data_IF_598290432063
#
_entry.id   IF_598290432063
#
_cell.length_a   1.000
_cell.length_b   1.000
_cell.length_c   1.000
_cell.angle_alpha   90.00
_cell.angle_beta   90.00
_cell.angle_gamma   90.00
#
_symmetry.space_group_name_H-M   'P 1'
#
loop_
_entity.id
_entity.type
_entity.pdbx_description
1 polymer ?
#
# COMPACT_ATOMS: atom_id res chain seq x y z
N UNK A 1 5.21 3.14 6.03
CA UNK A 1 6.23 1.98 6.70
C UNK A 1 6.83 2.71 7.57
N UNK A 2 7.35 2.01 8.55
CA UNK A 2 8.48 2.62 9.39
C UNK A 2 9.81 3.27 9.23
N UNK A 3 9.78 4.62 8.59
CA UNK A 3 10.72 5.14 8.32
C UNK A 3 11.95 5.32 9.78
N UNK A 4 11.79 5.32 11.21
CA UNK A 4 12.22 5.50 12.42
C UNK A 4 12.36 3.78 12.72
N UNK A 5 13.55 3.68 13.34
CA UNK A 5 14.05 2.47 14.13
C UNK A 5 13.04 2.57 15.86
N UNK A 6 12.35 2.36 15.99
CA UNK A 6 11.90 1.89 17.63
C UNK A 6 12.36 1.00 18.30
N UNK A 7 12.95 1.08 19.46
CA UNK A 7 13.21 0.40 20.68
C UNK A 7 14.76 -0.29 20.48
N UNK A 8 14.59 -1.55 20.22
CA UNK A 8 16.07 -1.94 20.30
C UNK A 8 16.08 -2.82 18.47
N UNK A 9 15.10 -2.01 17.07
CA UNK A 9 15.49 -2.63 16.12
C UNK A 9 16.84 -1.41 15.14
N UNK A 10 17.74 -2.48 13.88
CA UNK A 10 18.66 -1.84 13.57
C UNK A 10 18.04 -0.44 12.94
N UNK A 11 19.11 0.21 12.78
CA UNK A 11 19.44 1.44 12.03
C UNK A 11 18.79 1.23 9.92
N UNK A 12 19.46 0.37 10.11
CA UNK A 12 18.56 -0.24 8.64
C UNK A 12 17.23 -0.99 8.39
N UNK A 13 16.73 -0.84 9.49
CA UNK A 13 14.90 -1.24 9.36
C UNK A 13 14.37 -1.62 8.38
N UNK A 14 14.20 -0.28 7.83
CA UNK A 14 13.31 -0.10 6.62
C UNK A 14 14.28 -0.60 5.26
N UNK A 15 15.41 -0.70 5.02
CA UNK A 15 15.93 -1.66 4.26
C UNK A 15 15.55 -2.85 4.21
N UNK A 16 15.88 -3.78 5.39
CA UNK A 16 15.29 -5.33 5.50
C UNK A 16 13.98 -5.13 5.19
N UNK A 17 12.93 -4.86 5.65
CA UNK A 17 11.77 -5.06 5.73
C UNK A 17 11.01 -4.35 4.20
N UNK A 18 11.86 -4.14 3.69
CA UNK A 18 11.46 -3.48 1.48
C UNK A 18 11.99 -4.45 0.76
N UNK A 19 13.45 -4.98 1.58
CA UNK A 19 13.98 -6.26 1.04
C UNK A 19 13.76 -7.88 1.27
N UNK A 20 12.85 -7.74 2.40
CA UNK A 20 12.03 -9.10 2.50
C UNK A 20 10.79 -8.69 1.88
N UNK A 21 9.83 -7.89 1.39
CA UNK A 21 8.60 -7.95 0.78
C UNK A 21 9.08 -7.97 -0.55
N UNK A 22 10.37 -7.34 -0.96
CA UNK A 22 10.77 -7.48 -2.81
C UNK A 22 10.32 -8.84 -2.93
N UNK A 23 11.48 -10.32 -1.55
CA UNK A 23 11.66 -11.68 -2.15
C UNK A 23 10.64 -12.02 -2.73
N UNK A 24 9.19 -11.86 -2.13
CA UNK A 24 8.02 -12.18 -2.42
C UNK A 24 7.26 -11.73 -3.51
N UNK A 25 7.02 -10.30 -3.65
CA UNK A 25 6.23 -9.61 -4.45
C UNK A 25 6.50 -9.64 -5.81
N UNK A 26 7.97 -9.66 -5.75
CA UNK A 26 8.56 -9.46 -7.35
C UNK A 26 8.13 -10.90 -8.15
N UNK A 27 7.79 -11.71 -7.46
CA UNK A 27 7.36 -13.41 -8.43
C UNK A 27 6.15 -12.86 -8.82
N UNK A 28 6.08 -13.56 -10.59
CA UNK A 28 4.66 -13.45 -11.68
C UNK A 28 3.50 -13.85 -11.04
N UNK A 29 3.39 -14.63 -10.59
CA UNK A 29 2.45 -15.50 -9.81
C UNK A 29 1.82 -15.22 -8.06
N UNK A 30 2.59 -14.20 -7.56
CA UNK A 30 2.29 -13.40 -6.46
C UNK A 30 0.94 -12.23 -6.67
N UNK A 31 -0.21 -12.86 -5.76
CA UNK A 31 -0.88 -11.69 -5.72
C UNK A 31 -0.28 -10.22 -4.82
N UNK A 32 -0.63 -9.38 -5.32
CA UNK A 32 -0.30 -8.06 -4.37
C UNK A 32 -1.73 -7.34 -3.52
N UNK A 33 -1.46 -7.47 -2.11
CA UNK A 33 -2.71 -6.89 -1.50
C UNK A 33 -1.93 -5.60 -0.83
N UNK A 34 -2.68 -4.25 -1.71
CA UNK A 34 -2.30 -3.09 -1.33
C UNK A 34 -2.54 -2.59 -0.16
N UNK A 35 -2.62 -2.86 0.96
CA UNK A 35 -3.49 -2.03 2.59
C UNK A 35 -3.02 -0.94 2.63
N UNK A 36 -4.01 0.20 2.50
CA UNK A 36 -4.17 1.31 3.04
C UNK A 36 -4.89 1.94 3.99
N UNK A 37 -4.66 2.61 5.38
CA UNK A 37 -5.97 2.85 6.24
C UNK A 37 -6.66 3.58 5.54
N UNK A 38 -8.04 4.39 5.24
CA UNK A 38 -8.70 5.22 4.92
C UNK A 38 -8.58 6.78 5.13
N UNK A 39 -7.48 6.75 6.74
CA UNK A 39 -7.60 8.24 7.42
C UNK A 39 -6.26 8.33 6.80
N UNK A 40 -5.72 7.81 6.03
CA UNK A 40 -4.31 8.25 6.04
C UNK A 40 -4.47 8.49 3.91
N UNK A 41 -3.56 9.21 3.12
CA UNK A 41 -3.73 9.80 1.99
C UNK A 41 -3.45 8.47 1.67
N UNK A 42 -4.32 7.80 0.27
CA UNK A 42 -4.02 6.86 -0.32
C UNK A 42 -2.82 7.22 -1.47
N UNK A 43 -2.55 8.57 -1.99
CA UNK A 43 -1.53 8.85 -3.30
C UNK A 43 -0.35 8.48 -2.64
N UNK A 44 -0.19 8.42 -1.01
CA UNK A 44 1.47 8.55 -0.08
C UNK A 44 1.29 7.14 -0.03
N UNK A 45 0.70 6.28 0.13
CA UNK A 45 0.64 5.08 0.07
C UNK A 45 2.02 4.27 0.27
N UNK A 46 2.64 3.89 0.95
CA UNK A 46 3.99 3.34 0.88
C UNK A 46 3.31 1.20 0.11
N UNK A 47 2.65 0.96 0.71
CA UNK A 47 2.20 -0.28 -0.23
C UNK A 47 1.57 -0.10 -1.63
N UNK A 48 1.00 1.09 -2.14
CA UNK A 48 0.58 0.92 -2.99
C UNK A 48 1.89 1.58 -4.32
N UNK A 49 2.88 2.51 -3.72
CA UNK A 49 4.12 2.77 -4.24
C UNK A 49 5.19 1.66 -4.56
N UNK A 50 5.27 0.53 -4.01
CA UNK A 50 6.04 -0.70 -3.83
C UNK A 50 5.44 -1.80 -4.91
N UNK A 51 4.11 -1.87 -4.68
CA UNK A 51 3.46 -2.37 -5.92
C UNK A 51 3.59 -1.80 -6.63
N UNK A 52 3.58 -0.78 -7.54
CA UNK A 52 3.55 -0.19 -8.72
C UNK A 52 5.13 -0.28 -9.36
N UNK A 53 6.18 -1.09 -8.78
CA UNK A 53 7.57 -0.66 -9.10
C UNK A 53 7.57 -2.12 -9.50
N UNK A 54 7.00 -3.18 -9.55
CA UNK A 54 6.64 -4.66 -9.68
C UNK A 54 5.38 -5.06 -10.40
N UNK A 55 4.40 -4.10 -10.65
CA UNK A 55 3.20 -4.67 -11.25
C UNK A 55 3.19 -3.19 -11.39
N UNK A 56 3.72 -2.38 -12.45
CA UNK A 56 3.26 -0.72 -13.28
C UNK A 56 2.07 -0.79 -13.67
N UNK A 57 1.63 -1.84 -14.50
CA UNK A 57 0.13 -2.16 -14.80
C UNK A 57 -1.10 -2.43 -13.40
N UNK A 58 -0.89 -2.99 -12.50
CA UNK A 58 -1.85 -3.58 -11.88
C UNK A 58 -2.51 -4.61 -11.98
N UNK A 59 -1.99 -5.35 -12.49
CA UNK A 59 -2.29 -6.67 -13.03
C UNK A 59 -2.57 -7.66 -11.80
N UNK A 60 -1.88 -7.49 -11.17
CA UNK A 60 -1.60 -8.60 -9.69
C UNK A 60 -1.87 -7.70 -8.54
N UNK A 61 -2.29 -6.64 -8.66
CA UNK A 61 -2.44 -5.98 -7.38
C UNK A 61 -3.91 -5.26 -7.07
N UNK A 62 -4.35 -6.00 -5.88
CA UNK A 62 -5.95 -5.35 -5.22
C UNK A 62 -5.45 -4.21 -4.32
N UNK A 63 -6.17 -2.93 -4.49
CA UNK A 63 -6.08 -1.78 -3.14
C UNK A 63 -7.03 -2.54 -2.28
N UNK A 64 -6.63 -2.77 -1.05
CA UNK A 64 -7.29 -2.61 -0.03
C UNK A 64 -7.90 -1.36 1.14
N UNK A 65 -8.83 -0.49 1.43
CA UNK A 65 -8.72 0.41 2.09
C UNK A 65 -9.55 -0.30 3.31
N UNK A 66 -8.48 0.21 4.65
CA UNK A 66 -9.16 -0.15 5.97
C UNK A 66 -9.09 0.68 6.86
N UNK A 67 -10.37 0.75 7.94
CA UNK A 67 -9.88 1.79 8.62
C UNK A 67 -10.92 3.34 8.42
N UNK A 68 -12.04 2.50 7.81
CA UNK A 68 -12.81 3.60 7.36
C UNK A 68 -14.20 4.28 8.25
N UNK A 69 -13.81 3.40 9.46
CA UNK A 69 -14.70 4.29 10.57
C UNK A 69 -13.74 5.00 11.41
N UNK A 70 -12.58 5.12 10.88
CA UNK A 70 -11.31 5.87 11.32
C UNK A 70 -11.31 7.31 10.74
N UNK A 71 -11.98 7.53 9.69
CA UNK A 71 -12.38 8.52 8.52
C UNK A 71 -12.66 10.19 9.37
N UNK A 72 -11.81 11.30 9.34
CA UNK A 72 -12.47 12.46 9.47
C UNK A 72 -13.79 12.95 9.23
N UNK A 73 -14.49 13.35 10.05
CA UNK A 73 -15.86 14.11 10.03
C UNK A 73 -15.99 14.71 8.37
N UNK A 74 -16.81 14.51 7.79
CA UNK A 74 -16.61 15.38 6.69
C UNK A 74 -15.93 14.73 5.33
N UNK A 75 -15.09 13.71 5.28
CA UNK A 75 -14.38 13.36 4.12
C UNK A 75 -14.72 11.89 3.98
N UNK A 76 -15.23 11.37 2.77
CA UNK A 76 -15.15 10.00 2.31
C UNK A 76 -13.72 9.27 1.44
N UNK A 77 -14.53 7.86 0.92
CA UNK A 77 -13.33 7.23 0.24
C UNK A 77 -13.92 6.49 -1.07
N UNK A 78 -14.94 7.60 -1.34
CA UNK A 78 -16.24 7.42 -2.63
C UNK A 78 -15.00 7.25 -3.60
N UNK A 79 -14.43 8.35 -4.10
CA UNK A 79 -13.72 8.33 -5.07
C UNK A 79 -12.62 7.50 -5.32
N UNK A 80 -11.93 6.82 -4.19
CA UNK A 80 -10.81 5.84 -4.02
C UNK A 80 -11.70 4.46 -4.48
N UNK A 81 -12.76 3.98 -3.87
CA UNK A 81 -13.56 3.06 -3.56
C UNK A 81 -14.37 2.99 -5.48
N UNK A 82 -14.66 4.25 -5.69
CA UNK A 82 -15.31 4.16 -7.55
C UNK A 82 -13.98 3.89 -8.44
N UNK A 83 -12.74 3.55 -7.61
CA UNK A 83 -11.87 4.02 -8.65
C UNK A 83 -11.16 4.77 -9.22
N UNK A 84 -11.26 6.15 -8.99
CA UNK A 84 -11.30 7.14 -9.92
C UNK A 84 -10.08 8.20 -9.29
N UNK A 85 -9.88 8.27 -8.14
CA UNK A 85 -8.22 8.52 -8.04
C UNK A 85 -6.86 7.58 -7.74
N UNK A 86 -7.16 6.46 -8.10
CA UNK A 86 -5.66 5.70 -8.33
C UNK A 86 -6.35 4.27 -9.13
N UNK A 87 -6.73 4.30 -10.27
CA UNK A 87 -7.11 3.40 -11.07
C UNK A 87 -6.04 2.27 -11.15
N UNK A 88 -7.00 1.04 -10.72
CA UNK A 88 -6.18 -0.39 -10.23
C UNK A 88 -7.24 -1.21 -11.17
N UNK A 89 -6.14 -2.19 -11.69
CA UNK A 89 -6.78 -3.22 -12.80
C UNK A 89 -8.11 -3.88 -12.03
N UNK A 90 -8.13 -4.13 -10.83
CA UNK A 90 -8.81 -5.21 -10.26
C UNK A 90 -9.93 -4.32 -9.40
N UNK A 91 -9.98 -3.39 -9.75
CA UNK A 91 -10.55 -2.58 -8.49
C UNK A 91 -10.14 -1.63 -7.63
#
# INVERSE_FOLDING_TARGET
>A
MTKVPVGDQPLDIEVQIRSMILEFITQENCLILAVSPANSDLANSDALKLSKEVDPQGLRTIGVVTKLDLMDQGTDAREILENRLLPLRRG
#
